data_IF_636625342165
#
_entry.id   IF_636625342165
#
_cell.length_a   1.000
_cell.length_b   1.000
_cell.length_c   1.000
_cell.angle_alpha   90.00
_cell.angle_beta   90.00
_cell.angle_gamma   90.00
#
_symmetry.space_group_name_H-M   'P 1'
#
loop_
_entity.id
_entity.type
_entity.pdbx_description
1 polymer ?
#
# COMPACT_ATOMS: atom_id res chain seq x y z
N UNK A 1 18.38 -10.33 -8.73
CA UNK A 1 18.14 -11.51 -8.69
C UNK A 1 16.48 -11.40 -8.52
N UNK A 2 15.67 -10.18 -8.39
CA UNK A 2 14.47 -9.78 -8.22
C UNK A 2 13.54 -9.35 -9.23
N UNK A 3 14.23 -9.20 -10.01
CA UNK A 3 13.56 -8.76 -11.75
C UNK A 3 12.24 -9.99 -12.49
N UNK A 4 12.83 -11.59 -12.00
CA UNK A 4 11.84 -12.47 -12.21
C UNK A 4 10.14 -12.26 -11.35
N UNK A 5 10.49 -11.40 -10.08
CA UNK A 5 8.61 -11.26 -9.22
C UNK A 5 7.46 -10.62 -10.52
N UNK A 6 8.00 -9.84 -11.12
CA UNK A 6 6.99 -9.37 -12.05
C UNK A 6 6.60 -10.35 -13.03
N UNK A 7 7.20 -11.08 -13.39
CA UNK A 7 6.71 -12.06 -14.24
C UNK A 7 5.49 -13.00 -14.00
N UNK A 8 5.20 -12.92 -12.48
CA UNK A 8 4.26 -13.64 -11.43
C UNK A 8 2.95 -12.94 -11.74
N UNK A 9 3.24 -11.97 -12.19
CA UNK A 9 1.56 -11.08 -12.77
C UNK A 9 1.52 -12.05 -14.04
N UNK A 10 -0.11 -11.23 -14.36
CA UNK A 10 -0.83 -12.23 -15.39
C UNK A 10 0.49 -10.96 -16.04
N UNK A 11 0.18 -12.24 -17.59
CA UNK A 11 0.26 -11.21 -19.08
C UNK A 11 0.27 -10.13 -19.21
N UNK A 12 -1.45 -9.79 -19.04
CA UNK A 12 -2.01 -8.25 -19.50
C UNK A 12 -1.05 -7.91 -18.35
N UNK A 13 -1.23 -7.92 -17.22
CA UNK A 13 -0.37 -6.76 -16.14
C UNK A 13 0.79 -6.62 -16.42
N UNK A 14 1.62 -7.81 -16.51
CA UNK A 14 2.89 -7.81 -17.04
C UNK A 14 3.11 -6.05 -18.02
N UNK A 15 2.70 -6.43 -18.85
CA UNK A 15 2.35 -5.32 -20.01
C UNK A 15 2.30 -4.20 -19.89
N UNK A 16 1.14 -4.11 -18.93
CA UNK A 16 0.51 -2.54 -18.62
C UNK A 16 2.31 -2.44 -17.93
N UNK A 17 2.35 -2.69 -16.65
CA UNK A 17 3.70 -2.30 -16.19
C UNK A 17 4.33 -1.82 -16.64
N UNK A 18 4.83 -2.85 -17.66
CA UNK A 18 5.68 -2.63 -18.44
C UNK A 18 5.50 -1.10 -19.35
N UNK A 19 4.96 -0.77 -19.65
CA UNK A 19 4.46 0.18 -20.35
C UNK A 19 4.25 1.58 -19.89
N UNK A 20 4.48 1.38 -18.08
CA UNK A 20 4.21 2.47 -17.49
C UNK A 20 5.69 2.95 -16.91
N UNK A 21 6.34 1.60 -17.05
CA UNK A 21 8.01 1.78 -16.50
C UNK A 21 8.52 2.47 -17.88
N UNK A 22 7.93 2.51 -19.11
CA UNK A 22 8.80 3.09 -20.26
C UNK A 22 8.06 4.64 -20.13
N UNK A 23 6.80 4.79 -19.56
CA UNK A 23 6.26 6.18 -19.74
C UNK A 23 7.03 6.85 -18.57
N UNK A 24 7.79 6.32 -17.78
CA UNK A 24 8.22 6.20 -16.45
C UNK A 24 9.27 7.08 -16.59
N UNK A 25 10.64 6.56 -17.52
CA UNK A 25 11.68 6.67 -17.91
C UNK A 25 11.34 8.02 -18.95
N UNK A 26 10.56 8.27 -19.77
CA UNK A 26 10.20 9.09 -20.53
C UNK A 26 10.27 10.43 -19.88
N UNK A 27 9.30 10.32 -18.80
CA UNK A 27 9.15 11.49 -18.36
C UNK A 27 10.63 11.95 -17.06
N UNK A 28 11.26 11.07 -16.67
CA UNK A 28 12.38 11.41 -15.73
C UNK A 28 11.86 10.98 -14.14
N UNK A 29 10.60 10.61 -13.89
CA UNK A 29 10.27 10.27 -12.54
C UNK A 29 10.62 8.63 -12.42
N UNK A 30 11.32 8.52 -11.25
CA UNK A 30 10.97 7.14 -10.25
C UNK A 30 9.07 7.05 -10.18
N UNK A 31 8.68 5.69 -10.89
CA UNK A 31 7.67 4.63 -10.25
C UNK A 31 7.72 3.28 -9.49
N UNK A 32 7.06 2.99 -8.59
CA UNK A 32 7.36 1.81 -7.96
C UNK A 32 5.82 1.19 -7.81
N UNK A 33 5.62 -0.22 -7.62
CA UNK A 33 4.26 -0.79 -7.67
C UNK A 33 4.72 -1.11 -6.39
N UNK A 34 3.43 -1.08 -5.69
CA UNK A 34 3.07 -0.37 -3.97
C UNK A 34 2.32 -1.76 -3.18
N UNK A 35 2.41 -2.04 -2.04
CA UNK A 35 0.84 -2.39 -1.31
C UNK A 35 0.57 -3.71 -1.33
N UNK A 36 -1.01 -4.00 -1.73
CA UNK A 36 -1.41 -5.53 -1.41
C UNK A 36 -1.00 -6.25 -2.70
N UNK A 37 -0.68 -5.44 -3.66
CA UNK A 37 0.17 -6.62 -5.27
C UNK A 37 1.33 -6.76 -5.11
N UNK A 38 1.83 -6.15 -4.12
CA UNK A 38 3.65 -6.72 -4.12
C UNK A 38 3.66 -7.76 -2.90
N UNK A 39 2.94 -7.73 -2.21
CA UNK A 39 2.39 -8.96 -1.09
C UNK A 39 2.28 -9.96 -1.67
N UNK A 40 1.33 -9.94 -2.73
CA UNK A 40 0.68 -10.88 -3.06
C UNK A 40 1.29 -11.82 -3.82
N UNK A 41 2.23 -11.01 -4.59
CA UNK A 41 3.04 -11.50 -5.82
C UNK A 41 3.67 -12.43 -5.05
N UNK A 42 4.54 -12.18 -3.98
CA UNK A 42 5.26 -13.43 -3.21
C UNK A 42 4.51 -14.30 -2.69
N UNK A 43 3.29 -14.06 -2.26
CA UNK A 43 2.51 -14.72 -1.55
C UNK A 43 1.99 -16.07 -2.92
N UNK A 44 2.31 -15.85 -3.62
CA UNK A 44 1.70 -16.51 -5.27
C UNK A 44 -0.12 -16.41 -5.60
N UNK A 45 -0.49 -15.20 -5.07
CA UNK A 45 -1.88 -14.89 -4.63
C UNK A 45 -2.25 -13.93 -6.33
N UNK A 46 -3.00 -13.99 -7.05
CA UNK A 46 -3.43 -13.15 -7.89
C UNK A 46 -4.22 -11.60 -7.12
N UNK A 47 -3.44 -10.75 -7.84
CA UNK A 47 -4.22 -9.15 -7.41
C UNK A 47 -4.14 -8.46 -8.87
N UNK A 48 -5.34 -7.98 -8.73
CA UNK A 48 -5.53 -7.15 -10.11
C UNK A 48 -5.54 -5.75 -9.52
N UNK A 49 -5.68 -5.11 -8.36
CA UNK A 49 -5.06 -3.73 -7.92
C UNK A 49 -3.87 -3.40 -7.85
N UNK A 50 -3.96 -2.81 -9.46
CA UNK A 50 -1.96 -1.91 -9.62
C UNK A 50 -1.95 -0.77 -8.81
N UNK A 51 -1.39 -0.80 -7.69
CA UNK A 51 -1.08 0.35 -6.61
C UNK A 51 0.39 0.57 -7.68
N UNK A 52 0.21 2.28 -7.57
CA UNK A 52 1.03 2.83 -8.17
C UNK A 52 1.92 4.11 -7.31
N UNK A 53 3.27 4.16 -6.71
CA UNK A 53 3.58 5.52 -6.34
C UNK A 53 5.07 6.20 -7.62
N UNK A 54 4.71 7.23 -7.01
CA UNK A 54 5.70 8.23 -7.95
C UNK A 54 6.28 9.20 -7.49
N UNK A 55 7.55 8.95 -7.36
CA UNK A 55 8.54 9.83 -6.90
C UNK A 55 8.64 11.56 -7.63
N UNK A 56 7.48 12.23 -7.72
CA UNK A 56 7.28 13.37 -8.43
C UNK A 56 5.72 13.89 -8.31
N UNK A 57 5.02 14.08 -9.59
CA UNK A 57 3.47 14.76 -9.29
C UNK A 57 2.69 13.45 -10.18
N UNK A 58 2.33 12.83 -9.68
CA UNK A 58 1.22 11.47 -10.06
C UNK A 58 0.01 11.92 -10.61
N UNK A 59 -0.72 12.97 -10.87
CA UNK A 59 -1.42 13.33 -11.38
C UNK A 59 -0.98 13.55 -12.67
N UNK A 60 0.12 14.69 -12.80
CA UNK A 60 1.09 14.67 -14.57
C UNK A 60 1.17 13.71 -14.68
N UNK A 61 2.15 12.56 -14.18
CA UNK A 61 2.36 11.29 -14.50
C UNK A 61 0.98 10.50 -15.23
N UNK A 62 0.40 10.23 -14.17
CA UNK A 62 -1.32 9.59 -14.74
C UNK A 62 -1.99 10.21 -16.01
N UNK A 63 -1.86 11.69 -16.09
CA UNK A 63 -2.43 12.23 -17.21
C UNK A 63 -1.29 11.51 -18.50
N UNK A 64 -0.27 11.49 -18.59
CA UNK A 64 0.61 10.95 -19.89
C UNK A 64 0.43 9.25 -19.88
N UNK A 65 0.06 8.78 -18.64
CA UNK A 65 -0.34 7.31 -18.77
C UNK A 65 -1.23 6.84 -19.42
N UNK A 66 -2.42 7.71 -19.05
CA UNK A 66 -4.05 7.69 -19.92
C UNK A 66 -3.96 8.10 -21.12
N UNK A 67 -3.00 8.94 -21.64
CA UNK A 67 -3.09 9.08 -23.00
C UNK A 67 -2.18 7.96 -23.70
N UNK A 68 -1.33 7.40 -23.39
CA UNK A 68 -0.59 5.95 -23.95
C UNK A 68 -1.38 4.98 -23.97
N UNK A 69 -2.35 4.53 -22.82
CA UNK A 69 -3.64 3.54 -22.68
C UNK A 69 -4.85 3.85 -23.40
N UNK A 70 -4.78 5.00 -24.07
CA UNK A 70 -5.81 5.66 -24.68
C UNK A 70 -6.94 5.11 -23.28
N UNK A 71 -6.86 5.72 -22.54
CA UNK A 71 -7.64 4.97 -20.97
C UNK A 71 -8.20 6.43 -20.35
N UNK A 72 -9.91 6.61 -19.98
CA UNK A 72 -10.37 7.95 -18.97
C UNK A 72 -9.58 7.44 -17.73
N UNK A 73 -9.31 8.53 -16.94
CA UNK A 73 -8.31 9.26 -15.83
C UNK A 73 -9.65 10.04 -14.87
N UNK A 74 -9.29 9.59 -13.63
CA UNK A 74 -10.14 10.02 -12.64
C UNK A 74 -9.05 10.83 -11.65
N UNK A 75 -9.40 12.48 -11.40
CA UNK A 75 -8.22 12.81 -10.37
C UNK A 75 -8.75 13.00 -9.21
N UNK A 76 -8.33 13.10 -7.85
CA UNK A 76 -8.06 13.49 -6.62
C UNK A 76 -7.22 14.15 -6.22
N UNK A 77 -7.45 15.71 -6.71
CA UNK A 77 -6.70 16.67 -6.24
C UNK A 77 -6.35 16.39 -4.49
N UNK A 78 -7.35 16.41 -3.94
CA UNK A 78 -7.27 16.56 -2.53
C UNK A 78 -6.01 15.83 -1.89
N UNK A 79 -6.13 14.32 -2.32
CA UNK A 79 -5.46 13.81 -2.15
C UNK A 79 -3.76 13.62 -2.99
N UNK A 80 -3.60 14.48 -3.89
CA UNK A 80 -2.87 14.13 -4.52
C UNK A 80 -2.48 12.87 -5.90
N UNK A 81 -3.85 11.81 -5.75
CA UNK A 81 -4.07 10.79 -6.54
C UNK A 81 -4.96 10.79 -7.66
N UNK A 82 -4.68 9.93 -8.82
CA UNK A 82 -5.31 9.60 -10.06
C UNK A 82 -5.67 8.40 -10.68
N UNK A 83 -6.62 7.96 -10.94
CA UNK A 83 -7.40 6.28 -11.52
C UNK A 83 -7.34 6.73 -12.92
N UNK A 84 -6.28 5.85 -13.52
CA UNK A 84 -6.62 5.50 -14.59
C UNK A 84 -7.60 3.91 -14.60
N UNK A 85 -8.49 4.50 -15.28
CA UNK A 85 -9.78 3.29 -15.72
C UNK A 85 -9.75 2.63 -17.20
N UNK A 86 -9.41 1.45 -17.29
CA UNK A 86 -8.93 0.63 -18.22
C UNK A 86 -10.18 -0.07 -19.05
N UNK A 87 -10.28 -0.04 -20.27
CA UNK A 87 -11.05 -0.64 -20.90
C UNK A 87 -12.15 -1.90 -20.55
N UNK A 88 -10.98 -2.74 -19.51
CA UNK A 88 -11.70 -3.69 -19.04
C UNK A 88 -12.41 -3.78 -17.60
N UNK A 89 -12.23 -2.63 -17.06
CA UNK A 89 -13.27 -2.01 -15.79
C UNK A 89 -11.76 -2.19 -14.51
N UNK A 90 -10.74 -2.66 -15.27
CA UNK A 90 -9.38 -2.73 -14.26
C UNK A 90 -8.76 -1.22 -13.70
N UNK A 91 -8.81 -0.54 -12.46
CA UNK A 91 -8.42 0.81 -12.09
C UNK A 91 -6.77 0.76 -11.67
N UNK A 92 -5.94 1.73 -12.60
CA UNK A 92 -4.44 1.49 -12.21
C UNK A 92 -4.41 3.02 -11.40
N UNK A 93 -3.91 2.92 -9.96
CA UNK A 93 -4.02 4.09 -9.20
C UNK A 93 -2.79 4.24 -9.06
N UNK A 94 -3.27 6.09 -8.96
CA UNK A 94 -0.98 6.30 -9.00
C UNK A 94 -1.56 7.88 -7.88
N UNK A 95 -0.66 7.71 -6.65
CA UNK A 95 -0.15 8.40 -5.78
C UNK A 95 0.80 9.20 -6.06
N UNK A 96 0.92 10.35 -5.58
CA UNK A 96 2.54 10.89 -5.33
C UNK A 96 3.08 10.58 -4.08
N UNK A 97 4.55 10.04 -4.11
CA UNK A 97 5.22 9.74 -2.85
C UNK A 97 4.94 10.83 -1.96
N UNK A 98 4.93 10.33 -0.86
CA UNK A 98 4.24 11.41 0.65
C UNK A 98 4.61 11.18 1.77
N UNK A 99 5.37 11.86 2.21
CA UNK A 99 5.87 11.71 3.65
C UNK A 99 4.25 12.52 4.81
N UNK A 100 4.29 11.62 5.74
CA UNK A 100 2.99 12.48 7.15
C UNK A 100 3.88 12.57 8.18
N UNK A 101 3.11 13.69 8.74
CA UNK A 101 3.66 14.28 9.97
C UNK A 101 2.03 14.00 11.14
N UNK A 102 1.67 13.75 12.38
CA UNK A 102 0.93 13.76 12.87
C UNK A 102 0.79 14.87 13.95
N UNK A 103 0.46 15.67 14.31
CA UNK A 103 0.24 16.92 15.25
C UNK A 103 0.02 16.31 16.59
N UNK A 104 -1.10 15.04 16.62
CA UNK A 104 -1.80 14.78 17.68
C UNK A 104 -1.91 13.31 17.28
N UNK A 105 -2.17 12.11 18.52
CA UNK A 105 -2.83 11.27 18.38
C UNK A 105 -4.03 11.04 17.28
N UNK A 106 -4.19 10.14 16.34
CA UNK A 106 -5.63 10.08 15.94
C UNK A 106 -6.16 11.37 14.44
N UNK A 107 -5.21 12.63 14.39
CA UNK A 107 -5.34 13.03 13.74
C UNK A 107 -5.20 13.15 12.85
N UNK A 108 -6.01 13.72 11.24
CA UNK A 108 -5.59 13.46 10.06
C UNK A 108 -3.66 13.94 9.46
N UNK A 109 -3.12 13.65 8.79
CA UNK A 109 -2.09 13.90 9.16
C UNK A 109 -1.57 14.85 8.07
N UNK A 110 -0.40 15.81 8.64
CA UNK A 110 -0.19 17.06 7.47
C UNK A 110 1.03 16.35 6.91
N UNK A 111 0.44 16.33 4.94
CA UNK A 111 1.03 15.84 3.66
C UNK A 111 1.99 16.53 3.56
N UNK A 112 3.37 16.11 2.88
CA UNK A 112 4.48 16.98 2.10
C UNK A 112 4.53 15.79 1.01
N UNK A 113 5.42 16.03 -0.17
CA UNK A 113 6.03 15.19 -1.01
C UNK A 113 7.37 14.42 -0.66
N UNK A 114 7.56 13.63 -0.81
CA UNK A 114 8.64 12.88 0.26
C UNK A 114 8.88 11.78 -1.07
N UNK A 115 10.40 10.85 -0.57
CA UNK A 115 10.34 9.53 -1.00
C UNK A 115 9.74 8.07 -1.04
N UNK A 116 10.09 7.27 -2.21
CA UNK A 116 9.03 5.91 -1.60
C UNK A 116 9.78 5.55 -0.27
N UNK A 117 10.57 5.80 0.40
CA UNK A 117 10.77 5.33 1.71
C UNK A 117 10.30 6.02 3.03
N UNK A 118 9.92 7.38 2.62
CA UNK A 118 8.80 7.72 3.67
C UNK A 118 7.75 7.56 3.32
N UNK A 119 6.63 7.00 1.94
CA UNK A 119 5.76 6.85 1.75
C UNK A 119 5.29 5.31 2.27
N UNK A 120 6.30 4.37 2.04
CA UNK A 120 6.43 3.36 2.76
C UNK A 120 6.55 3.16 4.43
N UNK A 121 6.87 4.12 4.80
CA UNK A 121 6.96 4.21 6.42
C UNK A 121 5.73 4.59 6.72
N UNK A 122 4.92 5.24 6.69
CA UNK A 122 3.82 5.72 6.85
C UNK A 122 2.57 4.70 6.78
N UNK A 123 3.04 3.82 6.25
CA UNK A 123 2.17 2.51 6.08
C UNK A 123 1.75 1.66 7.35
N UNK A 124 0.67 0.65 7.04
CA UNK A 124 0.06 0.11 8.42
C UNK A 124 1.41 -1.00 8.88
N UNK A 125 1.73 -2.06 8.16
CA UNK A 125 2.34 -2.94 8.41
C UNK A 125 3.60 -3.45 7.52
N UNK A 126 4.32 -4.64 8.05
CA UNK A 126 5.92 -4.30 7.39
C UNK A 126 5.68 -4.98 5.97
N UNK A 127 4.83 -6.09 6.09
CA UNK A 127 4.17 -7.11 4.64
C UNK A 127 3.13 -6.46 3.85
N UNK A 128 3.15 -4.78 3.88
CA UNK A 128 2.58 -3.74 2.82
C UNK A 128 3.16 -2.61 2.89
N UNK A 129 4.60 -2.84 3.46
CA UNK A 129 5.55 -1.86 3.39
C UNK A 129 6.76 -1.71 2.44
N UNK A 130 6.17 -2.55 1.05
CA UNK A 130 6.95 -3.13 0.21
C UNK A 130 6.93 -2.32 -1.36
N UNK A 131 7.80 -1.91 -1.69
CA UNK A 131 7.95 -1.54 -3.24
C UNK A 131 8.89 -2.48 -4.52
N UNK A 132 8.22 -2.57 -5.09
CA UNK A 132 9.30 -2.95 -6.74
C UNK A 132 9.18 -1.94 -7.52
N UNK A 133 10.33 -1.87 -7.76
CA UNK A 133 10.70 -0.42 -9.24
C UNK A 133 10.34 -1.32 -10.60
N UNK A 134 9.63 -0.06 -11.46
CA UNK A 134 9.53 -0.59 -12.23
C UNK A 134 9.60 0.24 -13.50
N UNK A 135 10.82 1.17 -13.44
CA UNK A 135 11.64 1.71 -14.45
C UNK A 135 12.59 0.88 -14.55
N UNK A 136 13.17 1.00 -15.73
CA UNK A 136 13.91 0.06 -16.69
C UNK A 136 15.40 -0.14 -16.02
N UNK A 137 16.08 1.23 -15.58
CA UNK A 137 17.21 0.42 -14.24
C UNK A 137 17.26 0.48 -13.34
N UNK A 138 15.58 0.09 -12.93
CA UNK A 138 15.43 -0.95 -11.67
C UNK A 138 14.17 -1.59 -11.57
N UNK A 139 14.39 -2.72 -13.06
CA UNK A 139 13.19 -3.25 -12.92
C UNK A 139 13.05 -4.58 -12.03
N UNK A 140 11.66 -4.94 -11.64
CA UNK A 140 11.51 -5.55 -10.31
C UNK A 140 12.72 -5.53 -9.02
N UNK A 141 13.40 -4.41 -9.25
CA UNK A 141 14.03 -4.03 -7.18
C UNK A 141 13.35 -4.24 -6.71
N UNK A 142 13.50 -4.61 -5.12
CA UNK A 142 12.47 -4.51 -4.56
C UNK A 142 13.20 -3.86 -3.95
N UNK A 143 12.53 -2.73 -3.06
CA UNK A 143 12.50 -1.91 -1.86
C UNK A 143 12.00 -2.15 -0.28
N UNK A 144 12.24 -2.67 0.30
CA UNK A 144 12.21 -3.01 1.37
C UNK A 144 12.72 -2.86 2.17
N UNK A 145 12.54 -1.53 2.85
CA UNK A 145 13.46 -0.55 4.17
C UNK A 145 12.99 -1.32 5.36
N UNK A 146 11.61 -2.16 5.70
CA UNK A 146 11.34 -2.16 6.75
C UNK A 146 11.35 -3.74 6.90
N UNK A 147 12.15 -5.14 6.25
CA UNK A 147 11.75 -6.26 6.30
C UNK A 147 10.82 -6.80 5.76
N UNK A 148 9.96 -6.45 5.38
CA UNK A 148 8.32 -7.00 5.05
C UNK A 148 8.61 -8.58 4.35
N UNK A 149 9.28 -8.46 3.84
CA UNK A 149 9.55 -9.81 3.15
C UNK A 149 10.32 -11.13 4.18
N UNK A 150 10.66 -10.71 5.09
CA UNK A 150 11.14 -11.53 6.14
C UNK A 150 10.04 -11.68 7.17
N UNK A 151 9.13 -10.85 7.30
CA UNK A 151 7.76 -10.73 8.05
C UNK A 151 6.57 -11.74 7.34
N UNK A 152 6.90 -11.81 5.86
CA UNK A 152 5.73 -12.20 5.31
C UNK A 152 6.47 -13.68 5.09
N UNK A 153 7.29 -14.47 4.83
CA UNK A 153 8.11 -15.76 5.10
C UNK A 153 7.92 -16.23 6.42
N UNK A 154 7.91 -15.44 7.54
CA UNK A 154 7.76 -15.71 9.16
C UNK A 154 5.64 -15.93 8.97
N UNK A 155 4.82 -15.54 8.03
CA UNK A 155 4.00 -15.52 8.22
C UNK A 155 3.74 -14.50 9.28
N UNK A 156 3.99 -13.63 10.00
CA UNK A 156 3.94 -12.16 10.46
C UNK A 156 3.53 -11.22 10.37
N UNK A 157 2.63 -10.75 11.09
CA UNK A 157 2.19 -9.29 10.68
C UNK A 157 2.95 -8.14 12.12
N UNK A 158 3.43 -7.44 11.60
CA UNK A 158 4.56 -5.87 12.42
C UNK A 158 3.90 -4.74 12.13
N UNK A 159 3.59 -3.98 13.12
CA UNK A 159 3.73 -2.34 12.52
C UNK A 159 5.01 -1.66 12.37
N UNK A 160 5.23 -0.58 11.43
CA UNK A 160 6.32 0.22 11.72
C UNK A 160 7.42 1.10 12.23
N UNK A 161 6.72 1.52 13.69
CA UNK A 161 6.90 1.99 14.61
C UNK A 161 6.10 1.92 15.38
N UNK A 162 6.76 2.46 16.90
CA UNK A 162 6.09 2.10 18.10
C UNK A 162 4.17 3.26 18.52
N UNK A 163 4.20 3.93 17.65
CA UNK A 163 3.06 4.77 17.48
C UNK A 163 1.77 4.44 16.28
N UNK A 164 2.58 3.62 15.76
CA UNK A 164 1.51 3.38 14.62
C UNK A 164 0.12 2.94 14.95
N UNK A 165 -0.27 2.62 15.85
CA UNK A 165 -1.64 2.31 16.55
C UNK A 165 -2.14 4.06 17.11
N UNK A 166 -1.10 4.62 17.53
CA UNK A 166 -1.75 5.73 17.87
C UNK A 166 -1.92 7.00 17.08
N UNK A 167 -1.09 6.62 16.07
CA UNK A 167 -1.58 7.50 14.78
C UNK A 167 -2.84 7.11 13.91
N UNK A 168 -2.54 5.74 13.89
CA UNK A 168 -4.22 5.03 13.81
C UNK A 168 -4.52 4.13 14.35
N UNK A 169 -6.01 4.39 14.98
CA UNK A 169 -6.54 3.17 15.59
C UNK A 169 -6.93 2.12 14.86
N UNK A 170 -7.92 2.66 13.67
CA UNK A 170 -7.96 1.46 12.96
C UNK A 170 -7.09 0.71 12.53
N UNK A 171 -6.15 0.57 12.22
CA UNK A 171 -4.79 -0.55 11.93
C UNK A 171 -5.02 -1.77 12.99
N UNK A 172 -5.77 -1.41 14.52
CA UNK A 172 -5.79 -2.66 14.99
C UNK A 172 -6.77 -3.69 14.41
N UNK A 173 -8.16 -2.88 14.14
CA UNK A 173 -8.83 -3.50 13.07
C UNK A 173 -8.11 -4.49 11.89
N UNK A 174 -7.56 -3.80 11.18
CA UNK A 174 -6.67 -4.30 9.91
C UNK A 174 -5.95 -5.04 10.30
N UNK A 175 -5.14 -5.48 11.52
CA UNK A 175 -3.92 -6.49 12.11
C UNK A 175 -4.96 -7.41 12.11
N UNK A 176 -5.93 -7.90 13.07
CA UNK A 176 -7.03 -8.97 12.84
C UNK A 176 -7.19 -8.90 11.71
N UNK A 177 -7.93 -8.03 11.00
CA UNK A 177 -8.50 -8.85 9.57
C UNK A 177 -7.25 -9.68 8.75
N UNK A 178 -6.19 -8.96 8.59
CA UNK A 178 -4.65 -9.43 8.12
C UNK A 178 -4.50 -10.90 8.47
N UNK A 179 -4.61 -11.06 10.13
CA UNK A 179 -4.31 -11.74 10.35
C UNK A 179 -5.39 -13.57 10.62
N UNK A 180 -6.68 -13.06 10.06
CA UNK A 180 -7.55 -14.03 9.90
C UNK A 180 -7.37 -14.26 8.64
N UNK A 181 -7.22 -13.49 7.33
CA UNK A 181 -7.35 -13.45 5.98
C UNK A 181 -6.41 -14.15 5.54
N UNK A 182 -4.78 -14.24 5.76
CA UNK A 182 -3.54 -14.84 5.42
C UNK A 182 -2.96 -15.73 6.40
N UNK A 183 -3.52 -16.29 7.62
CA UNK A 183 -3.51 -17.20 8.34
C UNK A 183 -2.06 -16.44 8.97
N UNK A 184 -1.84 -15.70 9.04
CA UNK A 184 -0.25 -14.96 9.75
C UNK A 184 -0.81 -14.85 11.72
N UNK A 185 0.20 -14.73 11.89
CA UNK A 185 -0.04 -13.99 13.51
C UNK A 185 0.96 -12.92 13.83
N UNK A 186 0.29 -12.04 14.46
CA UNK A 186 0.57 -10.41 14.92
C UNK A 186 1.61 -10.78 16.26
N UNK A 187 3.23 -10.32 15.60
CA UNK A 187 4.13 -10.73 16.53
C UNK A 187 3.64 -10.20 17.89
N UNK A 188 4.70 -10.69 18.99
CA UNK A 188 4.53 -10.32 20.58
C UNK A 188 4.65 -8.56 20.84
N UNK A 189 5.99 -8.12 20.07
CA UNK A 189 5.76 -6.85 20.34
C UNK A 189 4.61 -5.81 19.35
N UNK A 190 4.32 -6.01 18.60
CA UNK A 190 2.91 -5.72 17.81
C UNK A 190 1.62 -5.46 18.73
N UNK A 191 1.58 -6.74 19.03
CA UNK A 191 0.32 -7.20 20.39
C UNK A 191 0.25 -6.54 21.11
N UNK A 192 1.52 -6.46 21.95
CA UNK A 192 1.75 -5.39 23.29
C UNK A 192 1.56 -3.87 22.80
N UNK A 193 2.19 -3.50 21.67
CA UNK A 193 1.33 -2.26 21.64
C UNK A 193 -0.02 -2.03 21.20
N UNK A 194 -0.30 -2.64 20.39
CA UNK A 194 -2.27 -3.02 20.39
C UNK A 194 -2.32 -2.96 21.79
N UNK A 195 -2.36 -3.87 22.47
CA UNK A 195 -3.17 -4.24 23.61
C UNK A 195 -3.22 -2.66 24.91
N UNK A 196 -1.80 -2.13 24.47
CA UNK A 196 -1.35 -0.72 25.16
C UNK A 196 -2.21 0.09 24.77
N UNK A 197 -2.76 0.34 23.13
CA UNK A 197 -3.58 1.16 22.26
C UNK A 197 -4.62 1.06 23.44
N UNK A 198 -5.41 -0.20 23.30
CA UNK A 198 -6.95 -0.88 23.85
C UNK A 198 -6.92 0.16 25.18
N UNK A 199 -5.94 -0.48 26.45
CA UNK A 199 -5.90 -0.08 27.39
C UNK A 199 -6.70 1.45 27.77
N UNK A 200 -5.90 2.39 27.14
CA UNK A 200 -5.62 3.39 27.43
C UNK A 200 -6.71 4.49 27.24
N UNK A 201 -7.99 3.64 26.97
CA UNK A 201 -9.96 4.35 27.25
C UNK A 201 -9.37 5.70 26.63
N UNK A 202 -8.84 5.94 26.16
CA UNK A 202 -8.79 7.72 25.58
C UNK A 202 -9.67 7.85 24.29
N UNK A 203 -10.97 8.98 24.41
CA UNK A 203 -11.71 9.08 23.78
C UNK A 203 -10.86 9.22 22.09
N UNK A 204 -11.11 8.47 21.36
CA UNK A 204 -10.56 8.53 20.46
C UNK A 204 -10.95 9.41 19.10
N UNK A 205 -10.14 10.25 18.68
CA UNK A 205 -10.00 10.96 17.34
C UNK A 205 -10.37 10.11 15.79
N UNK A 206 -10.34 8.91 16.03
CA UNK A 206 -11.02 8.24 14.89
C UNK A 206 -12.17 8.31 14.64
N UNK A 207 -12.29 9.11 13.48
CA UNK A 207 -14.23 9.09 13.16
C UNK A 207 -14.76 7.71 13.20
N UNK A 208 -15.95 7.69 13.81
CA UNK A 208 -16.91 6.89 13.54
C UNK A 208 -17.33 5.80 12.46
N UNK A 209 -17.12 6.76 11.39
CA UNK A 209 -16.93 6.45 9.58
C UNK A 209 -16.11 5.36 9.88
N UNK A 210 -14.97 6.01 10.12
CA UNK A 210 -13.53 5.48 9.51
C UNK A 210 -13.36 3.59 10.25
N UNK A 211 -13.88 3.78 11.14
CA UNK A 211 -14.10 2.84 12.30
C UNK A 211 -15.07 1.85 11.19
N UNK A 212 -15.98 1.97 11.44
CA UNK A 212 -17.29 2.20 10.85
C UNK A 212 -16.87 0.79 9.47
N UNK A 213 -15.70 1.90 7.97
CA UNK A 213 -15.58 1.05 7.45
C UNK A 213 -14.84 -0.11 7.55
N UNK A 214 -13.82 0.23 8.71
CA UNK A 214 -12.94 -0.77 8.54
C UNK A 214 -13.57 -2.32 9.23
N UNK A 215 -14.38 -1.96 9.98
CA UNK A 215 -15.21 -2.79 10.52
C UNK A 215 -15.99 -3.80 9.43
N UNK A 216 -16.51 -3.00 8.73
CA UNK A 216 -17.23 -3.73 7.65
C UNK A 216 -16.65 -4.40 6.98
N UNK A 217 -15.38 -4.06 6.96
CA UNK A 217 -14.67 -5.22 5.87
C UNK A 217 -14.42 -6.19 6.37
N UNK A 218 -13.93 -6.67 7.56
CA UNK A 218 -13.89 -7.52 8.57
C UNK A 218 -14.87 -8.71 8.10
N UNK A 219 -16.23 -7.96 8.38
CA UNK A 219 -17.54 -8.67 8.08
C UNK A 219 -17.32 -9.23 6.35
N UNK A 220 -16.73 -8.46 5.69
CA UNK A 220 -16.58 -9.36 4.35
C UNK A 220 -15.72 -10.03 3.99
N UNK A 221 -15.15 -10.30 4.56
CA UNK A 221 -13.80 -11.27 4.54
C UNK A 221 -14.64 -12.98 4.36
N UNK A 222 -13.90 -14.02 3.50
CA UNK A 222 -14.41 -15.26 3.79
C UNK A 222 -14.32 -16.08 5.21
N UNK A 223 -13.61 -15.93 6.48
CA UNK A 223 -13.11 -16.25 7.09
C UNK A 223 -13.93 -15.16 7.78
N UNK A 224 -14.65 -15.25 8.78
CA UNK A 224 -15.22 -13.78 9.93
C UNK A 224 -14.97 -14.09 11.39
N UNK A 225 -15.04 -15.40 11.63
CA UNK A 225 -14.79 -16.36 12.80
C UNK A 225 -13.55 -16.60 12.89
N UNK A 226 -12.51 -16.22 14.13
CA UNK A 226 -10.94 -17.07 14.17
C UNK A 226 -11.83 -18.45 14.27
N UNK A 227 -10.93 -19.68 13.77
CA UNK A 227 -10.63 -20.96 13.96
C UNK A 227 -10.84 -21.64 15.53
#
# INVERSE_FOLDING_TARGET
MNSRILQQLSQDSYTLVRRIGEAADDQGVSVYLVGGVVRDLFLKRDNLDLDFVVEGNAIIFARKAAGILKAPIKVYKDFGTAAVVLNDGRALDFATARAETYAAPGCLPQVRRGSIHEDLFRRDFTVNAMALGINHSRWGQLVDPFDGLKDLRAKTIRVLHQRSFDDDATRILRAIRFEQRFGFRIKPQTLKLLKRRLARRTGDHVSAQRFFNEFRKILMEEKIFPA
#
